data_IF_136974776955
#
_entry.id   IF_136974776955
#
_cell.length_a   1.000
_cell.length_b   1.000
_cell.length_c   1.000
_cell.angle_alpha   90.00
_cell.angle_beta   90.00
_cell.angle_gamma   90.00
#
_symmetry.space_group_name_H-M   'P 1'
#
loop_
_entity.id
_entity.type
_entity.pdbx_description
1 polymer ?
#
# COMPACT_ATOMS: atom_id res chain seq x y z
N UNK A 1 -26.29 42.14 22.33
CA UNK A 1 -26.24 40.80 22.63
C UNK A 1 -26.04 40.41 21.47
N UNK A 2 -24.77 39.54 21.06
CA UNK A 2 -24.99 38.95 20.15
C UNK A 2 -23.91 37.21 20.71
N UNK A 3 -25.21 36.70 20.53
CA UNK A 3 -24.53 34.78 21.13
C UNK A 3 -23.54 34.32 19.67
N UNK A 4 -22.64 34.31 19.60
CA UNK A 4 -21.43 33.89 18.86
C UNK A 4 -21.75 32.15 19.10
N UNK A 5 -22.26 31.39 17.80
CA UNK A 5 -22.65 30.17 17.94
C UNK A 5 -21.33 29.51 17.89
N UNK A 6 -20.47 28.58 18.40
CA UNK A 6 -19.74 27.84 18.48
C UNK A 6 -19.72 27.29 17.67
N UNK A 7 -18.83 26.83 16.16
CA UNK A 7 -19.04 25.84 15.45
C UNK A 7 -18.32 24.58 15.83
N UNK A 8 -18.45 23.52 15.94
CA UNK A 8 -17.74 22.41 15.84
C UNK A 8 -16.81 22.42 15.57
N UNK A 9 -15.04 22.40 15.24
CA UNK A 9 -14.21 21.87 14.87
C UNK A 9 -14.17 20.45 14.26
N UNK A 10 -13.95 19.95 13.40
CA UNK A 10 -14.41 19.07 12.86
C UNK A 10 -12.53 18.63 13.54
N UNK A 11 -12.59 17.75 14.26
CA UNK A 11 -11.32 16.97 14.65
C UNK A 11 -10.74 16.42 13.94
N UNK A 12 -9.85 17.25 13.35
CA UNK A 12 -8.22 16.61 12.27
C UNK A 12 -7.93 15.51 12.98
N UNK A 13 -8.59 14.59 13.45
CA UNK A 13 -7.71 13.20 13.78
C UNK A 13 -6.19 13.44 12.45
N UNK A 14 -5.48 13.58 14.24
CA UNK A 14 -4.05 13.45 13.50
C UNK A 14 -3.66 12.08 13.03
N UNK A 15 -3.17 12.40 11.42
CA UNK A 15 -2.72 11.16 10.87
C UNK A 15 -0.99 10.78 11.70
N UNK A 16 -0.77 10.16 12.70
CA UNK A 16 0.31 9.62 13.15
C UNK A 16 0.67 8.51 11.96
N UNK A 17 1.25 9.08 10.93
CA UNK A 17 2.18 8.28 10.67
C UNK A 17 3.06 9.28 9.22
N UNK A 18 4.20 9.81 9.63
CA UNK A 18 5.33 10.05 8.94
C UNK A 18 5.20 10.06 7.23
N UNK A 19 4.59 11.42 7.38
CA UNK A 19 5.00 12.07 6.11
C UNK A 19 4.64 11.54 4.86
N UNK A 20 3.84 10.66 4.44
CA UNK A 20 2.99 10.11 3.22
C UNK A 20 1.71 10.19 3.18
N UNK A 21 1.03 11.56 3.01
CA UNK A 21 -0.51 11.82 3.12
C UNK A 21 -0.84 10.51 2.21
N UNK A 22 -1.79 9.82 3.73
CA UNK A 22 -2.33 8.73 3.07
C UNK A 22 -3.95 8.49 2.75
N UNK A 23 -4.69 8.58 1.55
CA UNK A 23 -5.86 8.84 1.37
C UNK A 23 -7.16 8.08 2.30
N UNK A 24 -8.33 8.56 2.42
CA UNK A 24 -9.40 8.16 3.04
C UNK A 24 -10.25 7.27 2.50
N UNK A 25 -10.29 7.95 0.62
CA UNK A 25 -10.89 7.21 -0.39
C UNK A 25 -10.26 6.94 -1.36
N UNK A 26 -11.09 5.78 -2.16
CA UNK A 26 -10.29 5.91 -3.63
C UNK A 26 -9.89 4.31 -3.58
N UNK A 27 -9.82 3.81 -2.35
CA UNK A 27 -8.85 1.90 -2.73
C UNK A 27 -9.77 1.26 -3.79
N UNK A 28 -9.64 0.19 -4.94
CA UNK A 28 -9.75 -0.17 -5.75
C UNK A 28 -10.01 0.42 -7.35
N UNK A 29 -9.76 1.92 -7.18
CA UNK A 29 -10.03 2.91 -8.45
C UNK A 29 -8.83 2.51 -8.94
N UNK A 30 -8.36 2.69 -10.57
CA UNK A 30 -7.30 2.54 -11.17
C UNK A 30 -6.78 3.50 -10.92
N UNK A 31 -7.22 4.78 -11.00
CA UNK A 31 -6.33 5.95 -10.92
C UNK A 31 -6.39 6.95 -9.76
N UNK A 32 -6.28 6.65 -8.48
CA UNK A 32 -7.30 7.60 -7.40
C UNK A 32 -6.34 8.70 -7.35
N UNK A 33 -7.24 9.68 -6.79
CA UNK A 33 -6.56 11.44 -6.64
C UNK A 33 -5.80 11.08 -5.85
N UNK A 34 -4.54 10.25 -5.67
CA UNK A 34 -3.46 10.45 -4.19
C UNK A 34 -2.20 10.02 -4.87
N UNK A 35 -0.93 10.57 -4.15
CA UNK A 35 0.33 10.74 -4.15
C UNK A 35 0.60 9.52 -4.44
N UNK A 36 1.03 9.02 -5.52
CA UNK A 36 1.79 7.70 -6.34
C UNK A 36 3.09 7.67 -5.38
N UNK A 37 3.20 6.78 -4.75
CA UNK A 37 3.94 6.12 -3.50
C UNK A 37 5.48 5.51 -4.15
N UNK A 38 5.07 4.92 -5.40
CA UNK A 38 6.02 4.01 -5.71
C UNK A 38 7.80 4.56 -5.71
N UNK A 39 8.40 3.67 -5.76
CA UNK A 39 10.07 3.93 -5.79
C UNK A 39 10.29 3.37 -7.33
N UNK A 40 9.73 2.27 -8.20
CA UNK A 40 9.72 1.70 -9.19
C UNK A 40 9.19 2.42 -10.67
N UNK A 41 9.59 2.58 -11.52
CA UNK A 41 8.57 3.50 -12.20
C UNK A 41 7.46 2.47 -13.54
N UNK A 42 8.12 1.48 -12.94
CA UNK A 42 7.20 0.27 -13.38
C UNK A 42 5.73 0.15 -13.13
N UNK A 43 5.79 0.60 -11.36
CA UNK A 43 4.50 0.34 -10.45
C UNK A 43 3.94 1.59 -10.49
N UNK A 44 2.41 1.76 -9.56
CA UNK A 44 2.01 2.93 -9.13
C UNK A 44 1.90 2.49 -7.91
N UNK A 45 2.03 2.95 -6.45
CA UNK A 45 1.68 2.60 -5.55
C UNK A 45 0.89 3.87 -4.86
N UNK A 46 -0.49 3.67 -4.10
CA UNK A 46 -1.32 4.27 -3.57
C UNK A 46 -1.71 3.56 -1.81
N UNK A 47 -1.34 4.78 -1.17
CA UNK A 47 -1.27 4.75 0.53
C UNK A 47 -2.74 5.30 0.77
N UNK A 48 -3.32 4.23 1.40
CA UNK A 48 -4.63 4.54 1.82
C UNK A 48 -5.11 4.38 3.45
N UNK A 49 -5.78 4.85 4.50
CA UNK A 49 -5.49 4.42 5.83
C UNK A 49 -7.10 4.70 5.89
N UNK A 50 -7.78 3.51 6.98
CA UNK A 50 -9.24 4.22 7.73
C UNK A 50 -9.20 3.44 8.92
N UNK A 51 -9.70 3.60 9.85
CA UNK A 51 -9.92 2.95 10.96
C UNK A 51 -8.78 2.37 11.80
N UNK A 52 -7.12 2.96 12.04
CA UNK A 52 -6.04 2.38 12.16
C UNK A 52 -5.66 1.49 10.86
N UNK A 53 -6.31 1.36 9.85
CA UNK A 53 -5.38 0.30 9.10
C UNK A 53 -5.42 1.01 8.11
N UNK A 54 -4.03 0.48 7.13
CA UNK A 54 -3.24 1.35 6.40
C UNK A 54 -3.25 0.00 5.49
N UNK A 55 -3.30 0.59 3.63
CA UNK A 55 -3.65 -0.02 2.97
C UNK A 55 -2.84 0.39 1.64
N UNK A 56 -2.52 -0.53 0.99
CA UNK A 56 -1.65 -0.26 0.23
C UNK A 56 -1.46 -0.91 -1.11
N UNK A 57 -2.16 -0.06 -2.02
CA UNK A 57 -2.69 -0.55 -3.74
C UNK A 57 -1.89 -0.46 -4.38
N UNK A 58 -1.07 -1.44 -4.88
CA UNK A 58 -0.71 -1.69 -6.46
C UNK A 58 -0.50 -1.87 -7.54
N UNK A 59 -0.68 -0.68 -8.61
CA UNK A 59 -1.55 -0.73 -9.74
C UNK A 59 -0.14 -1.28 -10.53
N UNK A 60 -0.10 -1.52 -11.95
CA UNK A 60 0.39 -1.46 -13.20
C UNK A 60 -0.03 -0.07 -13.89
N UNK A 61 1.04 0.22 -15.23
CA UNK A 61 0.95 1.49 -15.33
C UNK A 61 -0.13 2.01 -16.33
N UNK A 62 -1.07 0.70 -16.44
CA UNK A 62 -2.28 0.86 -17.13
C UNK A 62 -3.09 1.08 -16.11
N UNK A 63 -2.89 0.89 -15.13
CA UNK A 63 -4.03 1.43 -13.89
C UNK A 63 -4.83 -0.32 -13.10
N UNK A 64 -4.52 -1.26 -13.60
CA UNK A 64 -4.37 -2.27 -12.82
C UNK A 64 -4.29 -2.57 -11.91
N UNK A 65 -5.75 -2.75 -11.18
CA UNK A 65 -5.02 -3.06 -9.43
C UNK A 65 -4.17 -4.45 -9.73
N UNK A 66 -2.99 -4.60 -8.96
CA UNK A 66 -2.41 -5.90 -9.15
C UNK A 66 -2.54 -7.07 -7.48
N UNK A 67 -2.04 -6.28 -6.45
CA UNK A 67 -2.79 -6.55 -5.30
C UNK A 67 -2.80 -5.12 -4.20
N UNK A 68 -3.27 -5.57 -3.40
CA UNK A 68 -3.81 -4.35 -2.19
C UNK A 68 -3.17 -5.07 -0.84
N UNK A 69 -2.15 -4.26 -0.04
CA UNK A 69 -2.00 -4.99 0.89
C UNK A 69 -2.51 -4.15 2.12
N UNK A 70 -3.27 -4.70 3.48
CA UNK A 70 -3.49 -4.37 4.85
C UNK A 70 -2.44 -4.41 5.59
N UNK A 71 -2.03 -3.46 6.40
CA UNK A 71 -1.42 -3.31 7.55
C UNK A 71 -2.13 -3.02 8.40
N UNK A 72 -2.29 -3.75 9.88
CA UNK A 72 -2.75 -2.93 10.81
C UNK A 72 -1.89 -4.03 12.25
N UNK A 73 -1.28 -2.90 12.76
CA UNK A 73 0.26 -3.00 13.85
C UNK A 73 0.89 -3.46 13.66
N UNK A 74 1.43 -3.86 12.13
CA UNK A 74 2.89 -4.93 11.77
C UNK A 74 2.04 -6.10 11.28
N UNK A 75 0.93 -6.37 11.45
CA UNK A 75 0.29 -7.76 10.74
C UNK A 75 -0.34 -7.44 9.10
N UNK A 76 0.59 -7.76 8.60
CA UNK A 76 0.19 -7.84 7.14
C UNK A 76 -1.19 -8.48 6.40
N UNK A 77 -1.80 -8.63 5.45
CA UNK A 77 -2.77 -9.40 4.86
C UNK A 77 -3.03 -9.10 3.27
N UNK A 78 -3.27 -9.83 2.32
CA UNK A 78 -3.65 -9.07 1.00
C UNK A 78 -5.22 -9.30 1.07
N UNK A 79 -5.65 -8.30 0.43
CA UNK A 79 -6.97 -8.07 0.03
C UNK A 79 -7.07 -8.83 -1.78
N UNK A 80 -8.15 -9.77 -1.79
CA UNK A 80 -8.34 -9.78 -2.88
C UNK A 80 -8.95 -9.15 -3.94
N UNK A 81 -8.15 -8.54 -4.88
CA UNK A 81 -8.24 -7.27 -5.49
C UNK A 81 -7.20 -7.44 -6.85
N UNK A 82 -7.89 -7.01 -7.87
CA UNK A 82 -7.49 -7.47 -8.92
C UNK A 82 -8.17 -8.40 -10.03
N UNK A 83 -7.70 -8.52 -11.42
CA UNK A 83 -7.77 -9.50 -12.52
C UNK A 83 -7.42 -10.81 -11.79
N UNK A 84 -6.00 -10.79 -11.51
CA UNK A 84 -5.53 -11.95 -11.24
C UNK A 84 -4.71 -11.95 -9.65
N UNK A 85 -4.46 -13.21 -9.11
CA UNK A 85 -3.66 -13.39 -8.21
C UNK A 85 -2.17 -13.72 -8.40
N UNK A 86 -1.31 -12.46 -7.59
CA UNK A 86 -0.21 -12.70 -7.20
C UNK A 86 0.60 -13.33 -6.41
N UNK A 87 1.22 -14.30 -6.30
CA UNK A 87 2.19 -14.97 -5.08
C UNK A 87 2.68 -13.79 -4.13
N UNK A 88 2.07 -13.63 -2.76
CA UNK A 88 3.12 -12.46 -1.89
C UNK A 88 3.62 -13.08 -0.47
N UNK A 89 4.70 -13.64 -0.03
CA UNK A 89 5.53 -13.68 0.53
C UNK A 89 5.16 -12.56 1.86
N UNK A 90 4.51 -12.88 2.98
CA UNK A 90 4.09 -11.89 4.53
C UNK A 90 5.05 -12.45 5.44
N UNK A 91 5.36 -11.19 6.09
CA UNK A 91 6.82 -11.88 7.16
C UNK A 91 5.92 -12.44 7.88
N UNK A 92 5.22 -12.88 8.00
CA UNK A 92 4.34 -14.45 9.17
C UNK A 92 4.23 -15.35 8.26
N UNK A 93 4.65 -15.33 7.13
CA UNK A 93 4.11 -16.45 5.78
C UNK A 93 5.37 -16.29 5.12
N UNK A 94 6.19 -16.73 5.36
CA UNK A 94 7.46 -16.10 4.21
C UNK A 94 7.56 -17.41 2.77
N UNK A 95 7.45 -16.85 1.78
CA UNK A 95 7.16 -17.76 0.78
C UNK A 95 8.43 -17.96 0.11
N UNK A 96 9.13 -19.06 -0.33
CA UNK A 96 10.00 -19.22 -0.84
C UNK A 96 10.90 -18.30 -2.12
N UNK A 97 12.11 -17.61 -1.74
CA UNK A 97 12.13 -16.70 -3.60
C UNK A 97 13.33 -17.55 -4.00
N UNK A 98 12.04 -17.27 -5.59
CA UNK A 98 13.18 -18.21 -6.67
C UNK A 98 14.58 -17.91 -6.42
N UNK A 99 15.96 -18.99 -6.42
CA UNK A 99 16.72 -18.64 -6.75
C UNK A 99 17.48 -17.62 -7.92
N UNK A 100 16.67 -17.27 -8.76
CA UNK A 100 17.33 -16.24 -9.72
C UNK A 100 16.73 -15.40 -10.28
N UNK A 101 15.92 -14.91 -9.07
CA UNK A 101 15.06 -12.95 -9.04
C UNK A 101 15.65 -12.46 -9.03
N UNK A 102 15.15 -11.29 -9.65
CA UNK A 102 15.98 -10.24 -9.84
C UNK A 102 15.21 -9.00 -8.50
N UNK A 103 15.41 -8.58 -7.90
CA UNK A 103 14.84 -7.67 -7.12
C UNK A 103 14.73 -6.38 -6.96
N UNK A 104 13.32 -6.19 -7.12
CA UNK A 104 12.84 -4.65 -7.27
C UNK A 104 12.18 -4.06 -6.14
N UNK A 105 12.74 -2.87 -5.80
CA UNK A 105 11.68 -2.20 -5.02
C UNK A 105 10.99 -1.02 -5.19
N UNK A 106 9.58 -1.83 -5.01
CA UNK A 106 8.14 -1.04 -5.37
C UNK A 106 7.62 0.03 -4.38
N UNK A 107 7.79 -0.32 -3.21
CA UNK A 107 7.37 0.78 -2.16
C UNK A 107 8.50 0.83 -1.22
N UNK A 108 9.15 1.97 -0.23
CA UNK A 108 9.87 1.91 0.69
C UNK A 108 9.17 2.91 1.72
N UNK A 109 8.59 2.50 2.99
CA UNK A 109 8.06 2.79 4.11
C UNK A 109 9.02 2.70 5.04
N UNK A 110 8.92 3.51 6.14
CA UNK A 110 9.56 3.28 7.23
C UNK A 110 9.27 1.93 8.07
N UNK A 111 8.29 1.45 8.40
CA UNK A 111 8.05 -0.07 9.14
C UNK A 111 7.94 -0.76 8.11
N UNK A 112 8.53 -1.06 7.03
CA UNK A 112 8.32 -2.02 5.66
C UNK A 112 8.74 -1.07 4.41
N UNK A 113 9.22 -2.55 3.64
CA UNK A 113 9.46 -2.68 1.90
C UNK A 113 9.14 -3.99 1.43
N UNK A 114 7.84 -2.93 0.53
CA UNK A 114 7.48 -3.84 -0.22
C UNK A 114 8.39 -4.47 -2.03
N UNK A 115 8.70 -5.35 -2.08
CA UNK A 115 9.66 -5.73 -2.85
C UNK A 115 8.46 -6.34 -3.83
N UNK A 116 9.57 -6.70 -4.85
CA UNK A 116 9.01 -7.71 -6.51
C UNK A 116 10.34 -8.51 -6.32
N UNK A 117 10.09 -9.74 -6.26
CA UNK A 117 11.39 -11.05 -6.86
C UNK A 117 10.75 -11.30 -8.32
N UNK A 118 11.25 -10.40 -9.56
CA UNK A 118 10.84 -11.21 -10.83
C UNK A 118 12.39 -12.24 -11.32
N UNK A 119 11.31 -13.76 -11.59
CA UNK A 119 12.03 -14.41 -12.18
C UNK A 119 11.63 -15.43 -13.87
N UNK A 120 11.79 -14.70 -15.09
CA UNK A 120 11.56 -15.27 -15.77
C UNK A 120 10.13 -14.83 -16.27
N UNK A 121 9.25 -15.71 -16.40
CA UNK A 121 7.81 -15.41 -16.58
C UNK A 121 6.84 -14.96 -15.02
N UNK A 122 7.54 -15.46 -13.89
CA UNK A 122 7.19 -15.63 -12.55
C UNK A 122 7.26 -14.34 -12.12
N UNK A 123 6.52 -13.89 -11.11
CA UNK A 123 7.35 -12.64 -9.70
C UNK A 123 6.40 -13.20 -8.65
N UNK A 124 7.37 -12.86 -7.76
CA UNK A 124 6.46 -12.94 -6.37
C UNK A 124 7.06 -11.29 -5.52
N UNK A 125 5.84 -11.02 -4.99
CA UNK A 125 5.95 -10.05 -4.09
C UNK A 125 6.47 -10.57 -2.61
N UNK A 126 7.02 -9.52 -2.10
CA UNK A 126 7.48 -9.35 -0.62
C UNK A 126 7.28 -8.00 0.19
N UNK A 127 7.10 -8.73 1.51
CA UNK A 127 6.66 -7.51 2.48
C UNK A 127 7.74 -8.05 3.48
N UNK A 128 8.62 -6.94 3.26
CA UNK A 128 10.40 -7.36 4.11
C UNK A 128 9.63 -6.13 5.18
N UNK A 129 9.46 -6.51 6.61
CA UNK A 129 9.58 -5.92 7.61
C UNK A 129 11.39 -5.31 8.03
N UNK A 130 11.31 -3.79 8.47
CA UNK A 130 12.91 -3.05 8.48
C UNK A 130 13.37 -3.21 10.03
#
# INVERSE_FOLDING_TARGET
MVVAAYLPMPALAQSDDHGTHMSQAGLGQAYPATVNLSQDPNWLVYGFQRDGISYFQVNDLAGRVQLIVGNADGTFWILPAGETQVPVSLPGQPSPVPAKAVRSVVYRGSNFVLVRYSAGSGALWAIEGR
#
